data_IF_209738557883
#
_entry.id   IF_209738557883
#
_cell.length_a   1.000
_cell.length_b   1.000
_cell.length_c   1.000
_cell.angle_alpha   90.00
_cell.angle_beta   90.00
_cell.angle_gamma   90.00
#
_symmetry.space_group_name_H-M   'P 1'
#
loop_
_entity.id
_entity.type
_entity.pdbx_description
1 polymer ?
#
# COMPACT_ATOMS: atom_id res chain seq x y z
N UNK A 1 -38.15 -36.87 14.83
CA UNK A 1 -36.82 -35.60 14.82
C UNK A 1 -37.87 -34.42 13.82
N UNK A 2 -38.00 -33.26 14.39
CA UNK A 2 -38.76 -32.08 14.36
C UNK A 2 -37.80 -31.48 13.56
N UNK A 3 -37.32 -31.22 11.94
CA UNK A 3 -36.63 -30.36 11.52
C UNK A 3 -37.56 -28.99 11.58
N UNK A 4 -37.08 -28.02 12.43
CA UNK A 4 -37.70 -26.99 12.75
C UNK A 4 -37.63 -26.37 11.57
N UNK A 5 -38.65 -25.99 10.72
CA UNK A 5 -38.45 -24.92 9.54
C UNK A 5 -38.07 -23.77 9.77
N UNK A 6 -37.25 -23.35 9.72
CA UNK A 6 -36.88 -21.69 9.77
C UNK A 6 -38.23 -20.69 9.25
N UNK A 7 -38.49 -20.27 10.04
CA UNK A 7 -39.75 -19.00 10.01
C UNK A 7 -38.96 -18.34 8.45
N UNK A 8 -40.03 -18.08 7.70
CA UNK A 8 -40.17 -17.65 6.45
C UNK A 8 -39.32 -15.88 6.31
N UNK A 9 -39.17 -15.21 7.72
CA UNK A 9 -38.70 -13.89 8.10
C UNK A 9 -37.51 -14.58 8.49
N UNK A 10 -36.96 -15.41 9.47
CA UNK A 10 -35.17 -15.94 9.50
C UNK A 10 -35.10 -16.08 8.28
N UNK A 11 -35.55 -16.50 6.85
CA UNK A 11 -35.04 -17.13 6.11
C UNK A 11 -34.53 -16.01 4.94
N UNK A 12 -35.36 -14.84 4.98
CA UNK A 12 -34.99 -13.53 4.60
C UNK A 12 -34.02 -13.27 4.52
N UNK A 13 -33.82 -12.89 6.30
CA UNK A 13 -32.39 -12.52 6.85
C UNK A 13 -31.27 -13.32 6.76
N UNK A 14 -31.20 -14.62 6.97
CA UNK A 14 -30.34 -15.51 6.81
C UNK A 14 -29.90 -15.42 5.40
N UNK A 15 -30.53 -15.38 4.31
CA UNK A 15 -29.95 -15.32 3.02
C UNK A 15 -29.32 -13.90 2.58
N UNK A 16 -29.86 -12.89 2.68
CA UNK A 16 -29.91 -11.76 2.99
C UNK A 16 -27.91 -11.69 3.36
N UNK A 17 -27.29 -12.18 5.30
CA UNK A 17 -26.27 -12.38 5.05
C UNK A 17 -25.09 -13.35 4.42
N UNK A 18 -26.24 -14.18 3.89
CA UNK A 18 -25.00 -15.28 3.03
C UNK A 18 -24.78 -14.17 1.46
N UNK A 19 -25.44 -13.82 0.76
CA UNK A 19 -25.38 -12.91 0.07
C UNK A 19 -24.16 -11.65 0.25
N UNK A 20 -25.04 -11.34 1.23
CA UNK A 20 -23.11 -10.52 2.13
C UNK A 20 -22.17 -10.90 1.81
N UNK A 21 -21.97 -12.24 2.98
CA UNK A 21 -20.52 -12.60 3.09
C UNK A 21 -19.89 -12.95 1.84
N UNK A 22 -20.46 -13.49 0.70
CA UNK A 22 -20.41 -13.33 -1.07
C UNK A 22 -19.95 -12.34 -1.60
N UNK A 23 -20.07 -11.06 -0.86
CA UNK A 23 -19.79 -9.80 -1.85
C UNK A 23 -20.38 -9.90 -2.75
N UNK A 24 -21.92 -9.93 -3.06
CA UNK A 24 -23.15 -9.96 -3.44
C UNK A 24 -24.66 -9.30 -2.94
N UNK A 25 -24.11 -7.46 -2.87
CA UNK A 25 -24.93 -6.44 -2.18
C UNK A 25 -26.42 -6.71 -3.26
N UNK A 26 -26.61 -6.73 -4.28
CA UNK A 26 -27.55 -6.61 -5.02
C UNK A 26 -28.56 -7.82 -4.53
N UNK A 27 -28.21 -9.43 -4.85
CA UNK A 27 -29.08 -10.30 -4.30
C UNK A 27 -29.37 -10.03 -2.63
N UNK A 28 -28.62 -9.77 -1.83
CA UNK A 28 -28.91 -9.38 -1.01
C UNK A 28 -30.29 -8.45 -0.72
N UNK A 29 -29.95 -7.22 -0.79
CA UNK A 29 -30.95 -6.58 -0.90
C UNK A 29 -32.85 -6.93 -1.94
N UNK A 30 -32.31 -7.94 -2.93
CA UNK A 30 -33.12 -8.64 -3.48
C UNK A 30 -33.75 -9.46 -2.71
N UNK A 31 -33.40 -10.06 -1.77
CA UNK A 31 -33.94 -10.91 -0.76
C UNK A 31 -34.15 -10.41 0.62
N UNK A 32 -33.96 -9.19 0.44
CA UNK A 32 -33.99 -8.27 1.67
C UNK A 32 -35.87 -7.54 1.12
N UNK A 33 -36.18 -7.52 -0.03
CA UNK A 33 -37.11 -6.61 -0.42
C UNK A 33 -38.62 -6.95 0.12
N UNK A 34 -38.82 -8.26 0.01
CA UNK A 34 -40.26 -9.05 0.30
C UNK A 34 -40.50 -8.68 1.74
N UNK A 35 -39.19 -9.08 2.89
CA UNK A 35 -39.39 -8.68 3.99
C UNK A 35 -39.41 -7.38 4.57
N UNK A 36 -39.05 -6.42 3.62
CA UNK A 36 -39.31 -5.20 4.38
C UNK A 36 -40.26 -4.74 3.94
N UNK A 37 -41.22 -4.96 2.78
CA UNK A 37 -42.52 -4.95 2.16
C UNK A 37 -42.98 -5.05 3.56
N UNK A 38 -43.29 -6.16 4.16
CA UNK A 38 -44.01 -6.97 4.76
C UNK A 38 -43.98 -6.05 6.27
N UNK A 39 -42.18 -5.85 6.40
CA UNK A 39 -42.17 -5.73 7.80
C UNK A 39 -41.05 -4.08 7.83
N UNK A 40 -41.77 -3.58 7.26
CA UNK A 40 -40.88 -1.96 7.01
C UNK A 40 -40.41 -1.42 8.15
N UNK A 41 -40.50 -1.56 9.21
CA UNK A 41 -39.91 -1.39 10.78
C UNK A 41 -38.82 -2.49 11.61
N UNK A 42 -38.43 -3.29 10.52
CA UNK A 42 -37.36 -4.74 11.58
C UNK A 42 -36.15 -3.92 11.43
N UNK A 43 -35.86 -3.77 12.60
CA UNK A 43 -34.62 -2.67 12.56
C UNK A 43 -33.22 -3.90 12.24
N UNK A 44 -33.23 -5.15 12.24
CA UNK A 44 -32.19 -5.91 11.72
C UNK A 44 -32.64 -6.19 10.17
N UNK A 45 -33.47 -6.15 9.49
CA UNK A 45 -33.39 -5.96 8.28
C UNK A 45 -32.94 -4.72 7.70
N UNK A 46 -33.27 -3.50 7.78
CA UNK A 46 -32.82 -2.45 7.85
C UNK A 46 -31.41 -2.17 8.05
N UNK A 47 -30.62 -2.75 9.25
CA UNK A 47 -29.15 -2.61 9.27
C UNK A 47 -28.56 -3.69 8.23
N UNK A 48 -29.23 -4.89 7.83
CA UNK A 48 -28.46 -5.71 6.55
C UNK A 48 -28.76 -4.69 5.19
N UNK A 49 -30.00 -4.27 5.41
CA UNK A 49 -30.06 -3.03 3.95
C UNK A 49 -29.03 -1.87 3.72
N UNK A 50 -28.78 -1.82 5.52
CA UNK A 50 -27.72 -0.26 5.08
C UNK A 50 -26.25 -1.03 5.14
N UNK A 51 -25.91 -2.33 5.51
CA UNK A 51 -24.88 -2.86 5.20
C UNK A 51 -24.34 -3.11 3.65
N UNK A 52 -25.78 -3.71 2.79
CA UNK A 52 -25.64 -4.27 1.48
C UNK A 52 -25.72 -2.77 0.32
N UNK A 53 -26.17 -1.50 1.03
CA UNK A 53 -26.09 -0.56 0.58
C UNK A 53 -24.74 -0.24 0.54
N UNK A 54 -24.01 -0.03 1.79
CA UNK A 54 -22.04 0.21 1.83
C UNK A 54 -21.28 -0.64 1.28
N UNK A 55 -21.68 -2.10 1.00
CA UNK A 55 -21.02 -2.70 -0.04
C UNK A 55 -21.27 -2.27 -1.78
N UNK A 56 -22.47 -2.02 -1.89
CA UNK A 56 -22.91 -1.64 -3.09
C UNK A 56 -22.06 -0.10 -3.34
N UNK A 57 -21.64 0.88 -2.28
CA UNK A 57 -21.06 2.42 -2.58
C UNK A 57 -22.36 3.09 -2.60
N UNK A 58 -23.58 2.48 -2.14
CA UNK A 58 -24.92 3.70 -2.11
C UNK A 58 -24.93 4.13 -0.53
N UNK A 59 -23.81 4.80 -0.21
CA UNK A 59 -23.83 5.77 0.89
C UNK A 59 -24.76 6.45 1.63
N UNK A 60 -25.23 6.82 0.77
CA UNK A 60 -26.48 7.90 1.18
C UNK A 60 -27.54 6.92 1.89
N UNK A 61 -27.91 5.71 0.75
CA UNK A 61 -29.05 4.93 1.21
C UNK A 61 -28.90 4.09 2.19
N UNK A 62 -27.78 3.60 2.41
CA UNK A 62 -26.96 2.91 3.72
C UNK A 62 -27.12 4.02 4.52
N UNK A 63 -26.96 5.11 4.89
CA UNK A 63 -27.63 5.81 5.61
C UNK A 63 -28.93 5.81 6.22
N UNK A 64 -30.11 6.52 5.28
CA UNK A 64 -31.18 6.19 5.46
C UNK A 64 -31.86 5.20 6.16
N UNK A 65 -31.61 4.15 5.62
CA UNK A 65 -31.77 2.81 6.32
C UNK A 65 -30.89 2.00 7.58
N UNK A 66 -29.97 2.90 8.38
CA UNK A 66 -28.89 3.02 9.63
C UNK A 66 -29.45 3.70 10.50
N UNK A 67 -30.21 5.08 10.37
CA UNK A 67 -30.93 5.72 10.71
C UNK A 67 -32.50 5.83 10.79
N UNK A 68 -32.82 5.15 10.35
CA UNK A 68 -34.12 4.62 10.59
C UNK A 68 -34.35 3.24 11.14
N UNK A 69 -33.29 2.41 11.35
CA UNK A 69 -32.81 1.01 12.20
C UNK A 69 -32.20 1.60 14.04
N UNK A 70 -31.43 2.80 13.96
CA UNK A 70 -31.44 3.58 14.96
C UNK A 70 -32.59 4.08 15.66
N UNK A 71 -33.49 5.07 14.49
CA UNK A 71 -34.48 5.52 15.25
C UNK A 71 -35.72 4.88 16.25
N UNK A 72 -35.84 2.97 15.08
CA UNK A 72 -36.40 2.27 15.93
C UNK A 72 -36.32 1.50 17.16
N UNK A 73 -34.65 0.90 17.57
CA UNK A 73 -33.84 0.65 18.23
C UNK A 73 -32.76 1.72 18.54
N UNK A 74 -33.06 2.58 19.55
CA UNK A 74 -31.58 3.59 19.54
C UNK A 74 -30.58 2.60 20.45
N UNK A 75 -31.04 1.46 20.98
CA UNK A 75 -30.37 1.16 21.84
C UNK A 75 -29.77 -0.59 20.89
N UNK A 76 -29.63 -0.60 19.48
CA UNK A 76 -28.96 -1.46 18.96
C UNK A 76 -27.59 -0.69 18.54
N UNK A 77 -26.76 -1.24 18.93
CA UNK A 77 -25.42 -0.33 18.44
C UNK A 77 -24.74 -0.95 17.22
N UNK A 78 -25.73 -1.83 16.57
CA UNK A 78 -24.62 -2.14 14.89
C UNK A 78 -25.73 -1.17 14.08
N UNK A 79 -26.41 -0.63 14.62
CA UNK A 79 -27.85 0.16 13.85
C UNK A 79 -27.09 1.64 14.08
N UNK A 80 -26.47 1.97 15.01
CA UNK A 80 -25.20 3.64 14.98
C UNK A 80 -24.03 2.87 14.92
N UNK A 81 -23.33 2.18 14.42
CA UNK A 81 -22.04 1.90 13.71
C UNK A 81 -21.84 1.64 12.49
N UNK A 82 -23.29 1.28 11.70
CA UNK A 82 -23.37 1.35 10.36
C UNK A 82 -24.10 3.09 9.93
N UNK A 83 -24.57 3.68 10.77
CA UNK A 83 -25.18 5.32 10.49
C UNK A 83 -23.39 5.68 10.67
N UNK A 84 -22.54 5.79 11.28
CA UNK A 84 -20.96 5.74 11.70
C UNK A 84 -20.35 5.74 10.58
N UNK A 85 -20.41 4.28 9.78
CA UNK A 85 -19.87 3.79 8.86
C UNK A 85 -20.09 4.71 7.61
N UNK A 86 -21.50 5.03 7.53
CA UNK A 86 -22.03 5.60 6.22
C UNK A 86 -21.76 6.49 6.12
N UNK A 87 -21.78 8.10 7.59
CA UNK A 87 -21.56 9.29 7.22
C UNK A 87 -19.89 9.51 7.18
N UNK A 88 -19.07 8.33 7.76
CA UNK A 88 -17.60 8.38 7.45
C UNK A 88 -17.41 7.60 5.97
N UNK A 89 -18.27 7.35 5.04
CA UNK A 89 -17.99 7.12 3.44
C UNK A 89 -18.32 8.44 2.93
N UNK A 90 -19.85 9.04 3.19
CA UNK A 90 -19.90 10.57 3.51
C UNK A 90 -18.91 11.73 3.54
N UNK A 91 -18.87 11.81 3.95
CA UNK A 91 -16.88 12.72 4.10
C UNK A 91 -17.46 13.15 5.61
N UNK A 92 -18.93 13.28 6.37
CA UNK A 92 -19.51 13.63 7.24
C UNK A 92 -18.99 13.46 8.81
N UNK A 93 -17.37 13.61 9.00
CA UNK A 93 -16.43 12.97 10.01
C UNK A 93 -17.04 13.28 10.95
N UNK A 94 -17.88 14.18 11.47
CA UNK A 94 -18.17 15.36 12.86
C UNK A 94 -19.27 14.25 13.58
N UNK A 95 -20.12 14.12 12.10
CA UNK A 95 -21.63 12.76 12.66
C UNK A 95 -21.44 11.72 13.10
N UNK A 96 -20.51 10.81 12.08
CA UNK A 96 -19.58 9.84 11.94
C UNK A 96 -19.31 9.43 13.07
N UNK A 97 -18.12 10.69 13.98
CA UNK A 97 -17.79 10.43 15.25
C UNK A 97 -18.35 10.40 16.68
N UNK A 98 -19.91 11.01 16.12
CA UNK A 98 -20.88 11.41 16.80
C UNK A 98 -21.38 9.51 17.08
N UNK A 99 -21.65 9.34 16.14
CA UNK A 99 -23.00 7.50 15.90
C UNK A 99 -21.70 6.59 16.47
N UNK A 100 -20.47 6.49 15.92
CA UNK A 100 -19.14 6.21 16.51
C UNK A 100 -19.17 6.27 18.30
N UNK A 101 -19.08 7.12 18.84
CA UNK A 101 -19.43 7.44 20.15
C UNK A 101 -20.66 6.57 20.71
N UNK A 102 -22.09 6.73 20.26
CA UNK A 102 -23.31 6.25 20.84
C UNK A 102 -23.06 4.50 20.70
N UNK A 103 -22.76 4.00 19.69
CA UNK A 103 -22.80 2.78 19.43
C UNK A 103 -20.97 2.11 20.41
N UNK A 104 -20.86 2.86 21.25
CA UNK A 104 -19.21 2.54 22.29
C UNK A 104 -19.99 2.65 23.58
N UNK A 105 -21.03 3.87 23.65
CA UNK A 105 -21.68 4.03 24.89
C UNK A 105 -22.71 2.57 24.99
N UNK A 106 -23.66 2.35 24.38
CA UNK A 106 -24.60 1.37 23.87
C UNK A 106 -23.70 -0.12 24.84
N UNK A 107 -22.12 -0.51 23.91
CA UNK A 107 -21.90 -1.72 23.99
C UNK A 107 -20.58 -1.63 24.27
N UNK A 108 -19.94 -0.94 25.62
CA UNK A 108 -18.34 -0.83 25.75
C UNK A 108 -17.59 -2.13 25.99
N UNK A 109 -17.95 -3.33 26.00
CA UNK A 109 -17.71 -4.61 25.97
C UNK A 109 -17.16 -5.22 24.36
N UNK A 110 -17.87 -4.42 23.82
CA UNK A 110 -17.32 -5.13 22.04
C UNK A 110 -16.29 -4.47 21.10
N UNK A 111 -15.84 -5.23 21.03
CA UNK A 111 -14.52 -4.98 20.83
C UNK A 111 -14.62 -3.76 18.79
N UNK A 112 -15.71 -4.25 18.42
CA UNK A 112 -15.85 -3.37 17.46
C UNK A 112 -16.12 -2.51 17.36
N UNK A 113 -16.74 -1.43 18.43
CA UNK A 113 -17.33 -0.31 19.22
C UNK A 113 -15.84 0.68 19.11
N UNK A 114 -15.15 -0.02 19.79
CA UNK A 114 -14.17 0.84 19.75
C UNK A 114 -12.69 0.90 18.53
N UNK A 115 -13.04 -0.13 17.57
CA UNK A 115 -12.58 -0.22 16.40
C UNK A 115 -13.31 0.79 15.51
N UNK A 116 -14.90 1.05 15.56
CA UNK A 116 -15.34 1.76 14.72
C UNK A 116 -14.52 2.91 15.28
N UNK A 117 -14.54 3.79 15.91
CA UNK A 117 -14.24 4.99 16.56
C UNK A 117 -12.77 5.39 16.15
N UNK A 118 -11.59 4.30 16.18
CA UNK A 118 -10.26 4.48 16.13
C UNK A 118 -10.61 4.62 13.94
N UNK A 119 -11.35 3.69 13.49
CA UNK A 119 -11.26 3.85 11.46
C UNK A 119 -12.35 5.51 11.59
N UNK A 120 -13.10 5.70 12.29
CA UNK A 120 -13.83 7.32 11.13
C UNK A 120 -12.71 8.12 12.24
N UNK A 121 -11.89 7.80 12.96
CA UNK A 121 -10.74 9.07 13.29
C UNK A 121 -9.58 9.14 11.73
N UNK A 122 -9.11 7.85 11.42
CA UNK A 122 -8.51 7.81 10.40
C UNK A 122 -8.84 8.24 9.19
N UNK A 123 -10.44 8.08 9.14
CA UNK A 123 -11.49 8.48 7.62
C UNK A 123 -10.79 10.24 7.80
N UNK A 124 -11.27 10.76 9.35
CA UNK A 124 -11.23 12.01 9.07
C UNK A 124 -9.74 12.50 9.59
N UNK A 125 -8.60 11.70 9.33
CA UNK A 125 -7.15 12.23 9.33
C UNK A 125 -7.11 13.12 10.58
N UNK A 126 -8.03 12.78 11.43
CA UNK A 126 -7.42 13.09 12.79
C UNK A 126 -7.40 12.12 13.97
N UNK A 127 -6.42 11.24 14.17
CA UNK A 127 -5.76 10.60 14.81
C UNK A 127 -5.37 10.89 16.14
N UNK A 128 -5.70 10.69 17.28
CA UNK A 128 -5.95 11.11 18.68
C UNK A 128 -5.37 10.09 19.48
N UNK A 129 -5.16 10.60 20.50
CA UNK A 129 -4.85 9.55 21.91
C UNK A 129 -6.04 8.59 22.10
N UNK A 130 -7.40 9.31 22.23
CA UNK A 130 -8.47 8.53 22.01
C UNK A 130 -8.64 7.50 21.21
N UNK A 131 -8.13 7.76 19.42
CA UNK A 131 -7.79 6.67 18.37
C UNK A 131 -6.89 5.63 19.26
N UNK A 132 -6.07 6.02 19.14
CA UNK A 132 -5.14 4.88 20.15
C UNK A 132 -5.62 3.93 20.86
N UNK A 133 -6.23 4.76 22.18
CA UNK A 133 -7.19 3.69 23.17
C UNK A 133 -8.05 3.18 23.01
N UNK A 134 -8.62 3.66 21.91
CA UNK A 134 -9.80 2.79 21.57
C UNK A 134 -8.90 1.62 20.26
N UNK A 135 -8.32 1.85 19.45
CA UNK A 135 -7.65 0.25 18.71
C UNK A 135 -6.40 -0.55 19.98
N UNK A 136 -6.48 0.17 21.13
CA UNK A 136 -5.86 -1.07 21.98
C UNK A 136 -7.02 -1.41 22.94
N UNK A 137 -8.08 -1.21 23.27
CA UNK A 137 -9.32 -1.43 23.63
C UNK A 137 -9.51 -2.48 22.80
N UNK A 138 -9.74 -2.05 21.67
CA UNK A 138 -10.37 -3.45 20.51
C UNK A 138 -9.54 -4.63 20.93
N UNK A 139 -8.24 -4.39 21.26
CA UNK A 139 -7.43 -5.32 20.86
C UNK A 139 -7.38 -6.38 22.35
N UNK A 140 -7.56 -5.75 23.56
CA UNK A 140 -8.10 -6.41 24.76
C UNK A 140 -9.18 -6.94 24.69
N UNK A 141 -10.29 -6.54 24.17
CA UNK A 141 -11.32 -7.33 24.45
C UNK A 141 -11.28 -8.09 23.51
N UNK A 142 -10.81 -8.12 22.14
CA UNK A 142 -11.00 -9.59 21.44
C UNK A 142 -9.45 -9.90 20.89
N UNK A 143 -8.83 -10.11 21.76
CA UNK A 143 -7.32 -10.83 21.28
C UNK A 143 -7.02 -11.42 20.34
N UNK A 144 -7.68 -12.65 19.95
CA UNK A 144 -7.55 -13.83 19.46
C UNK A 144 -8.29 -12.84 17.60
N UNK A 145 -9.38 -11.78 17.73
CA UNK A 145 -9.73 -11.57 16.99
C UNK A 145 -8.39 -10.44 15.78
N UNK A 146 -8.34 -11.38 14.38
CA UNK A 146 -7.41 -10.33 13.53
C UNK A 146 -7.89 -8.97 13.11
N UNK A 147 -9.62 -8.71 12.76
CA UNK A 147 -9.27 -7.43 12.79
C UNK A 147 -9.22 -6.42 14.15
N UNK A 148 -9.41 -6.42 14.75
CA UNK A 148 -9.10 -5.72 16.33
C UNK A 148 -7.35 -5.17 16.77
N UNK A 149 -6.37 -6.51 15.87
CA UNK A 149 -5.01 -6.11 15.63
C UNK A 149 -5.05 -5.13 14.34
N UNK A 150 -5.60 -5.78 13.20
CA UNK A 150 -5.70 -4.70 11.96
C UNK A 150 -5.94 -2.74 12.16
N UNK A 151 -6.96 -2.74 13.39
CA UNK A 151 -7.14 -1.61 14.03
C UNK A 151 -6.12 -1.05 14.48
N UNK A 152 -5.56 -1.31 15.73
CA UNK A 152 -3.78 -0.84 15.61
C UNK A 152 -3.38 -0.54 14.89
N UNK A 153 -2.70 -1.81 13.87
CA UNK A 153 -2.08 -1.85 12.40
C UNK A 153 -2.66 -0.53 11.81
N UNK A 154 -3.74 -0.10 11.53
CA UNK A 154 -3.86 0.98 10.62
C UNK A 154 -3.93 2.43 11.29
N UNK A 155 -3.98 2.35 12.98
CA UNK A 155 -3.71 3.78 13.34
C UNK A 155 -2.99 4.15 13.39
N UNK A 156 -1.83 3.07 13.83
CA UNK A 156 0.06 3.22 13.42
C UNK A 156 0.38 3.53 12.16
N UNK A 157 -0.16 2.87 11.15
CA UNK A 157 -0.16 3.03 9.59
C UNK A 157 -0.37 4.35 9.50
N UNK A 158 -1.53 5.30 10.01
CA UNK A 158 -2.04 6.35 9.75
C UNK A 158 -1.17 7.79 9.99
N UNK A 159 -0.18 7.29 11.57
CA UNK A 159 0.22 7.81 12.63
C UNK A 159 2.01 7.66 11.94
N UNK A 160 2.50 7.16 11.21
CA UNK A 160 3.72 6.51 10.51
C UNK A 160 4.66 5.88 11.55
N UNK A 161 3.78 5.57 12.07
CA UNK A 161 4.61 4.87 13.53
C UNK A 161 4.85 3.23 13.34
N UNK A 162 5.62 3.12 12.44
CA UNK A 162 6.35 1.87 11.58
C UNK A 162 6.11 0.66 12.20
N UNK A 163 6.88 0.98 13.26
CA UNK A 163 6.93 -0.49 14.38
C UNK A 163 5.87 -1.15 14.90
N UNK A 164 5.00 -0.14 15.36
CA UNK A 164 3.61 -0.94 15.73
C UNK A 164 3.11 -1.03 14.61
N UNK A 165 2.48 -0.70 13.39
CA UNK A 165 2.18 -1.15 12.28
C UNK A 165 2.70 -2.25 11.71
N UNK A 166 3.86 -2.60 12.00
CA UNK A 166 4.93 -3.92 11.33
C UNK A 166 3.99 -4.67 12.70
N UNK A 167 4.37 -4.60 13.80
CA UNK A 167 3.91 -5.70 14.80
C UNK A 167 2.36 -5.99 14.88
N UNK A 168 1.62 -4.99 14.84
CA UNK A 168 -0.21 -5.48 14.82
C UNK A 168 0.16 -5.65 13.18
N UNK A 169 0.07 -5.81 12.41
CA UNK A 169 -0.35 -6.21 11.17
C UNK A 169 0.47 -7.38 10.82
N UNK A 170 1.82 -8.05 11.26
CA UNK A 170 2.05 -9.21 12.04
C UNK A 170 1.18 -10.13 12.66
N UNK A 171 1.33 -9.38 13.66
CA UNK A 171 -0.46 -10.30 14.45
C UNK A 171 -1.36 -10.84 13.58
N UNK A 172 -1.80 -10.28 12.90
CA UNK A 172 -2.81 -10.35 11.77
C UNK A 172 -2.77 -11.81 11.42
N UNK A 173 -1.30 -11.39 10.71
CA UNK A 173 -0.88 -12.66 9.95
C UNK A 173 -0.82 -14.22 10.44
N UNK A 174 -0.48 -13.84 11.53
CA UNK A 174 0.42 -14.90 12.72
C UNK A 174 -1.74 -15.65 12.71
N UNK A 175 -2.63 -14.88 13.43
CA UNK A 175 -4.15 -14.87 13.65
C UNK A 175 -4.40 -15.82 12.59
N UNK A 176 -4.31 -15.39 11.25
CA UNK A 176 -5.11 -14.95 9.74
C UNK A 176 -3.66 -14.88 8.79
N UNK A 177 -3.43 -16.47 8.13
CA UNK A 177 -2.20 -16.40 7.48
C UNK A 177 -2.34 -15.68 6.15
N UNK A 178 -3.67 -15.71 5.82
CA UNK A 178 -4.18 -15.56 4.46
C UNK A 178 -5.05 -14.07 4.40
N UNK A 179 -5.07 -13.52 5.35
CA UNK A 179 -5.28 -11.53 5.28
C UNK A 179 -4.79 -10.66 4.29
N UNK A 180 -5.78 -10.85 3.63
CA UNK A 180 -5.24 -10.55 2.17
C UNK A 180 -4.85 -8.56 2.66
N UNK A 181 -5.37 -7.85 3.51
CA UNK A 181 -5.44 -6.77 3.90
C UNK A 181 -3.92 -6.21 4.81
N UNK A 182 -4.04 -7.43 5.98
CA UNK A 182 -2.81 -7.21 6.42
C UNK A 182 -1.51 -7.44 5.67
N UNK A 183 -1.68 -8.37 4.98
CA UNK A 183 -0.18 -8.52 4.03
C UNK A 183 -0.46 -7.23 2.97
N UNK A 184 -0.98 -6.61 2.36
CA UNK A 184 -0.85 -5.37 1.74
C UNK A 184 0.00 -4.22 2.94
N UNK A 185 -1.08 -4.52 3.91
CA UNK A 185 -0.36 -3.16 4.47
C UNK A 185 0.70 -3.54 4.95
N UNK A 186 1.13 -4.64 5.64
CA UNK A 186 2.83 -4.75 5.98
C UNK A 186 3.40 -4.42 5.14
N UNK A 187 2.97 -4.90 3.89
CA UNK A 187 4.00 -4.29 2.57
C UNK A 187 4.15 -3.19 2.43
N UNK A 188 2.98 -2.42 3.08
CA UNK A 188 3.37 -0.87 2.53
C UNK A 188 4.38 -0.27 3.84
N UNK A 189 3.82 -0.97 4.65
CA UNK A 189 5.02 -0.59 5.80
C UNK A 189 6.43 -0.77 5.58
N UNK A 190 6.86 -2.05 5.25
CA UNK A 190 8.10 -2.72 4.79
C UNK A 190 8.41 -1.42 3.38
N UNK A 191 7.60 -1.21 2.75
CA UNK A 191 8.21 -0.34 1.84
C UNK A 191 8.45 1.42 2.78
N UNK A 192 7.67 1.82 3.49
CA UNK A 192 7.71 2.91 3.80
C UNK A 192 9.13 3.07 4.99
N UNK A 193 9.37 1.89 5.41
CA UNK A 193 10.94 1.93 6.36
C UNK A 193 11.90 1.84 4.98
N UNK A 194 12.22 1.86 3.89
CA UNK A 194 12.81 1.53 2.92
C UNK A 194 13.25 0.15 2.39
N UNK A 195 12.67 -0.63 3.72
CA UNK A 195 12.93 -2.68 2.68
C UNK A 195 12.14 -2.83 1.84
N UNK A 196 12.75 -2.37 0.69
CA UNK A 196 12.11 -2.38 -0.85
C UNK A 196 12.03 -4.35 -0.86
N UNK A 197 12.89 -4.74 -0.92
CA UNK A 197 12.62 -6.44 -0.77
C UNK A 197 11.77 -7.14 -0.78
N UNK A 198 11.87 -6.73 1.09
CA UNK A 198 10.72 -7.16 2.01
C UNK A 198 9.19 -7.04 1.11
N UNK A 199 8.98 -5.64 0.57
CA UNK A 199 7.59 -5.46 0.00
C UNK A 199 7.70 -5.79 -0.82
N UNK A 200 8.66 -6.28 -2.02
CA UNK A 200 8.08 -6.52 -3.04
C UNK A 200 7.93 -7.78 -2.89
N UNK A 201 8.39 -8.85 -2.16
CA UNK A 201 8.11 -10.04 -2.10
C UNK A 201 6.65 -9.90 -1.45
N UNK A 202 6.10 -9.11 -0.71
CA UNK A 202 4.92 -9.16 0.05
C UNK A 202 3.62 -9.09 -1.17
N UNK A 203 3.92 -7.77 -2.21
CA UNK A 203 3.62 -7.28 -3.11
C UNK A 203 3.31 -8.65 -4.38
N UNK A 204 4.20 -9.82 -4.52
CA UNK A 204 4.55 -10.70 -4.95
C UNK A 204 3.76 -11.85 -5.10
N UNK A 205 3.37 -11.88 -3.88
CA UNK A 205 2.64 -12.82 -2.88
C UNK A 205 1.16 -12.50 -2.72
N UNK A 206 0.70 -11.57 -3.51
CA UNK A 206 -0.73 -10.84 -3.32
C UNK A 206 -0.94 -11.05 -5.12
N UNK A 207 -0.32 -10.68 -6.15
CA UNK A 207 -0.38 -10.82 -6.97
C UNK A 207 -0.39 -12.58 -7.51
N UNK A 208 0.12 -13.32 -6.37
CA UNK A 208 0.24 -14.81 -6.76
C UNK A 208 -1.39 -15.43 -6.49
N UNK A 209 -1.84 -14.91 -5.61
CA UNK A 209 -3.35 -15.10 -5.43
C UNK A 209 -4.37 -14.81 -5.75
N UNK A 210 -4.15 -13.20 -6.17
CA UNK A 210 -5.01 -12.57 -6.67
C UNK A 210 -4.30 -11.35 -8.28
N UNK A 211 -4.16 -12.06 -9.34
CA UNK A 211 -3.47 -12.28 -10.59
C UNK A 211 -3.81 -10.39 -10.67
N UNK A 212 -5.17 -9.92 -10.56
CA UNK A 212 -5.74 -9.08 -11.22
C UNK A 212 -6.20 -7.55 -10.22
N UNK A 213 -5.05 -7.60 -8.92
CA UNK A 213 -5.30 -6.99 -8.03
C UNK A 213 -4.29 -5.74 -8.48
N UNK A 214 -5.17 -4.53 -8.54
CA UNK A 214 -4.56 -3.43 -9.02
C UNK A 214 -3.53 -2.59 -7.79
N UNK A 215 -3.96 -2.94 -6.76
CA UNK A 215 -3.40 -2.20 -5.78
C UNK A 215 -1.92 -2.95 -5.58
N UNK A 216 -1.80 -3.93 -5.94
CA UNK A 216 -0.86 -5.02 -5.62
C UNK A 216 0.02 -4.29 -6.47
N UNK A 217 0.14 -4.21 -8.05
CA UNK A 217 0.12 -4.20 -9.24
C UNK A 217 0.96 -2.26 -9.06
N UNK A 218 0.17 -1.09 -8.19
CA UNK A 218 0.50 -0.19 -8.13
C UNK A 218 1.48 -0.23 -7.05
N UNK A 219 1.59 -1.32 -6.06
CA UNK A 219 2.54 -0.74 -4.74
C UNK A 219 4.24 -1.55 -5.78
N UNK A 220 3.80 -2.38 -6.28
CA UNK A 220 4.76 -2.66 -6.62
C UNK A 220 5.65 -2.12 -7.75
N UNK A 221 5.16 -1.63 -8.96
CA UNK A 221 5.40 -0.38 -9.42
C UNK A 221 6.56 1.10 -8.42
N UNK A 222 5.26 1.22 -7.47
CA UNK A 222 6.37 2.18 -6.52
C UNK A 222 7.67 1.67 -5.56
N UNK A 223 7.38 0.05 -5.69
CA UNK A 223 8.93 -0.73 -5.43
C UNK A 223 9.86 -1.05 -6.29
N UNK A 224 9.50 -1.15 -7.10
CA UNK A 224 10.99 -1.11 -8.26
C UNK A 224 11.25 0.56 -9.13
N UNK A 225 10.37 1.72 -8.53
CA UNK A 225 10.79 3.06 -9.05
C UNK A 225 11.57 3.34 -7.55
N UNK A 226 11.55 3.02 -6.34
CA UNK A 226 12.08 3.05 -5.53
C UNK A 226 13.64 2.40 -5.67
N UNK A 227 13.60 1.34 -6.04
CA UNK A 227 15.14 0.62 -6.58
C UNK A 227 15.80 1.28 -7.52
N UNK A 228 15.03 1.55 -8.69
CA UNK A 228 15.34 2.33 -9.78
C UNK A 228 16.33 3.85 -9.35
N UNK A 229 15.02 4.31 -9.01
CA UNK A 229 15.78 5.68 -8.22
C UNK A 229 17.49 5.78 -6.65
N UNK A 230 18.08 4.55 -6.21
CA UNK A 230 18.58 4.12 -5.20
C UNK A 230 19.67 4.15 -6.55
N UNK A 231 19.51 3.27 -7.34
CA UNK A 231 20.64 2.89 -8.23
C UNK A 231 21.23 3.90 -9.26
N UNK A 232 20.38 5.13 -9.73
CA UNK A 232 20.45 6.26 -10.21
C UNK A 232 21.08 7.12 -9.46
N UNK A 233 20.56 7.37 -8.11
CA UNK A 233 21.47 8.10 -7.42
C UNK A 233 23.08 8.07 -7.16
N UNK A 234 23.20 6.37 -6.96
CA UNK A 234 24.59 5.85 -7.17
C UNK A 234 25.02 6.50 -8.24
N UNK A 235 24.48 6.03 -9.23
CA UNK A 235 25.43 6.36 -10.31
C UNK A 235 25.06 8.15 -11.07
N UNK A 236 24.60 8.41 -10.45
CA UNK A 236 25.20 10.50 -10.13
C UNK A 236 25.93 10.77 -9.29
N UNK A 237 26.12 9.73 -8.04
CA UNK A 237 27.02 10.36 -6.99
C UNK A 237 28.71 9.99 -8.04
N UNK A 238 28.55 8.75 -8.83
CA UNK A 238 29.99 8.38 -9.35
C UNK A 238 30.23 9.43 -10.45
N UNK A 239 29.34 10.04 -11.05
CA UNK A 239 29.67 10.90 -12.33
C UNK A 239 29.92 12.40 -11.46
N UNK A 240 29.12 12.61 -10.81
CA UNK A 240 29.61 14.21 -9.82
C UNK A 240 31.05 13.80 -9.77
N UNK A 241 31.86 12.72 -8.65
CA UNK A 241 33.21 12.46 -8.48
C UNK A 241 33.86 12.57 -10.10
N UNK A 242 33.41 11.73 -10.95
CA UNK A 242 34.56 12.36 -11.96
C UNK A 242 34.66 13.71 -12.49
N UNK A 243 33.06 14.34 -12.84
CA UNK A 243 32.91 15.66 -13.46
C UNK A 243 33.85 16.29 -12.22
N UNK A 244 33.92 16.13 -10.75
CA UNK A 244 34.90 17.18 -10.02
C UNK A 244 36.61 16.89 -10.44
N UNK A 245 36.89 15.71 -10.79
CA UNK A 245 38.60 15.68 -10.80
C UNK A 245 38.41 16.34 -12.04
N UNK A 246 37.56 15.56 -13.15
CA UNK A 246 38.25 16.56 -14.65
C UNK A 246 38.21 17.79 -14.63
N UNK A 247 37.54 18.76 -13.81
CA UNK A 247 37.22 20.43 -13.53
C UNK A 247 38.67 20.60 -12.90
N UNK A 248 39.18 19.73 -11.55
CA UNK A 248 39.94 20.54 -10.92
C UNK A 248 41.59 19.94 -11.74
N UNK A 249 41.70 18.89 -12.58
CA UNK A 249 43.05 18.36 -13.35
C UNK A 249 43.08 19.44 -14.55
N UNK A 250 44.25 20.26 -14.47
CA UNK A 250 43.89 21.19 -15.74
C UNK A 250 44.46 20.68 -16.72
N UNK A 251 44.09 20.81 -18.30
CA UNK A 251 43.99 20.31 -19.46
C UNK A 251 45.11 19.27 -19.30
N UNK A 252 45.04 18.23 -19.87
CA UNK A 252 46.19 17.07 -20.16
C UNK A 252 47.05 17.48 -21.36
N UNK A 253 48.05 17.92 -20.99
CA UNK A 253 49.10 17.49 -22.12
C UNK A 253 49.01 16.12 -22.00
N UNK A 254 49.09 16.15 -23.47
CA UNK A 254 49.24 14.33 -24.10
C UNK A 254 50.52 13.23 -23.24
N UNK A 255 50.52 14.03 -21.91
CA UNK A 255 51.75 12.43 -21.55
C UNK A 255 50.80 10.85 -21.56
N UNK A 256 51.70 10.03 -21.84
CA UNK A 256 51.37 8.65 -21.71
C UNK A 256 50.86 8.30 -19.80
N UNK A 257 51.70 8.88 -19.04
CA UNK A 257 51.63 8.84 -17.68
C UNK A 257 50.19 9.31 -17.27
N UNK A 258 49.63 10.33 -17.99
CA UNK A 258 48.43 11.18 -17.77
C UNK A 258 47.49 9.93 -17.82
N UNK A 259 47.68 9.87 -19.46
CA UNK A 259 46.75 8.91 -19.52
C UNK A 259 46.27 7.47 -18.71
N UNK A 260 47.26 6.90 -18.17
CA UNK A 260 47.17 5.79 -17.79
C UNK A 260 46.46 6.14 -16.25
N UNK A 261 47.18 7.27 -15.38
CA UNK A 261 46.31 7.39 -14.66
C UNK A 261 44.99 7.76 -14.29
N UNK A 262 44.34 8.46 -15.45
CA UNK A 262 42.91 8.85 -15.46
C UNK A 262 41.96 7.15 -15.95
N UNK A 263 42.74 6.61 -16.81
CA UNK A 263 42.07 5.32 -16.88
C UNK A 263 42.07 4.32 -15.36
N UNK A 264 43.03 4.15 -14.87
CA UNK A 264 42.81 3.55 -13.01
C UNK A 264 42.15 4.45 -12.48
N UNK A 265 41.69 5.99 -12.55
CA UNK A 265 40.99 6.38 -11.73
C UNK A 265 39.20 6.19 -12.13
N UNK A 266 38.90 6.23 -13.36
CA UNK A 266 37.64 5.88 -14.32
C UNK A 266 37.02 4.41 -13.70
N UNK A 267 38.33 3.61 -13.86
CA UNK A 267 38.51 2.22 -13.51
C UNK A 267 37.93 1.83 -11.64
N UNK A 268 38.61 2.83 -11.06
CA UNK A 268 38.29 2.77 -9.86
C UNK A 268 36.99 3.18 -8.94
N UNK A 269 36.43 4.50 -9.80
CA UNK A 269 34.90 4.78 -9.76
C UNK A 269 33.81 3.89 -10.35
N UNK A 270 34.51 3.52 -11.48
CA UNK A 270 32.88 2.50 -12.06
C UNK A 270 33.27 1.25 -11.62
N UNK A 271 34.08 0.43 -10.72
CA UNK A 271 34.61 -0.67 -10.01
C UNK A 271 33.74 -0.13 -8.55
N UNK A 272 34.05 1.00 -8.02
CA UNK A 272 33.39 0.72 -6.57
C UNK A 272 32.16 1.19 -7.11
N UNK A 273 31.71 2.30 -7.87
CA UNK A 273 29.95 2.42 -7.80
C UNK A 273 29.34 0.99 -8.52
N UNK A 274 29.93 -0.28 -9.18
CA UNK A 274 29.40 -1.35 -9.32
C UNK A 274 29.23 -2.25 -8.16
N UNK A 275 30.46 -2.36 -7.55
CA UNK A 275 30.10 -3.00 -6.39
C UNK A 275 29.00 -2.46 -5.22
N UNK A 276 28.77 -0.94 -5.29
CA UNK A 276 27.56 -0.85 -4.63
C UNK A 276 26.34 -0.90 -4.70
N UNK A 277 26.48 -0.86 -6.21
CA UNK A 277 25.26 -1.42 -7.24
C UNK A 277 24.64 -2.59 -6.59
N UNK A 278 26.03 -3.58 -6.96
CA UNK A 278 25.82 -5.33 -7.06
C UNK A 278 25.43 -5.12 -5.28
N UNK A 279 25.62 -4.55 -4.14
CA UNK A 279 25.65 -4.86 -3.05
C UNK A 279 24.01 -4.18 -2.18
N UNK A 280 23.86 -3.35 -3.11
CA UNK A 280 22.50 -2.94 -3.05
C UNK A 280 21.35 -4.09 -3.32
N UNK A 281 21.58 -4.36 -4.77
CA UNK A 281 20.68 -5.67 -5.31
C UNK A 281 20.79 -6.92 -4.91
N UNK A 282 22.09 -7.60 -4.08
CA UNK A 282 21.81 -8.22 -3.16
C UNK A 282 21.53 -8.15 -2.19
N UNK A 283 21.22 -7.28 -1.64
CA UNK A 283 20.73 -6.63 0.03
C UNK A 283 19.32 -6.90 -0.63
N UNK A 284 18.53 -6.47 -2.00
CA UNK A 284 17.63 -6.32 -2.21
C UNK A 284 16.75 -8.03 -2.50
N UNK A 285 17.89 -8.72 -3.55
CA UNK A 285 17.85 -10.34 -3.36
C UNK A 285 17.78 -10.69 -2.13
N UNK A 286 18.33 -10.71 -1.22
CA UNK A 286 18.38 -11.52 0.22
C UNK A 286 16.96 -11.02 0.74
N UNK A 287 16.15 -9.77 0.79
CA UNK A 287 15.42 -9.70 1.74
C UNK A 287 14.07 -9.55 0.77
N UNK A 288 14.12 -10.19 -0.43
CA UNK A 288 12.70 -10.64 -1.37
C UNK A 288 13.00 -11.85 -1.55
N UNK A 289 14.13 -13.23 -0.83
CA UNK A 289 13.93 -14.32 -0.95
C UNK A 289 13.48 -14.96 -2.31
N UNK A 290 12.87 -16.32 -2.56
CA UNK A 290 12.70 -16.61 -3.34
C UNK A 290 11.57 -15.58 -4.50
N UNK A 291 11.33 -14.91 -3.96
CA UNK A 291 10.27 -13.94 -5.04
C UNK A 291 10.73 -12.84 -5.77
N UNK A 292 11.97 -13.14 -5.38
CA UNK A 292 12.81 -11.43 -6.51
C UNK A 292 12.80 -11.94 -7.44
N UNK A 293 13.43 -12.98 -7.84
CA UNK A 293 12.96 -13.71 -9.41
C UNK A 293 11.58 -13.27 -10.33
N UNK A 294 10.95 -13.26 -9.32
CA UNK A 294 9.62 -12.98 -9.90
C UNK A 294 9.05 -11.52 -9.60
N UNK A 295 9.67 -10.80 -8.65
CA UNK A 295 9.83 -9.31 -8.95
C UNK A 295 10.60 -8.56 -10.20
N UNK A 296 11.49 -9.03 -10.25
CA UNK A 296 12.05 -8.50 -11.65
C UNK A 296 11.29 -9.18 -12.79
N UNK A 297 11.08 -10.27 -13.43
CA UNK A 297 10.07 -10.61 -13.97
C UNK A 297 8.85 -9.83 -14.21
N UNK A 298 8.31 -9.10 -13.43
CA UNK A 298 7.57 -8.49 -13.40
C UNK A 298 7.42 -6.91 -13.74
N UNK A 299 8.46 -6.64 -13.66
CA UNK A 299 8.91 -4.69 -13.91
C UNK A 299 8.45 -4.71 -15.46
N UNK A 300 8.85 -5.38 -16.69
CA UNK A 300 8.49 -5.19 -17.83
C UNK A 300 7.13 -5.00 -17.70
N UNK A 301 6.47 -5.91 -17.52
CA UNK A 301 4.93 -5.67 -17.02
C UNK A 301 4.31 -4.76 -16.39
N UNK A 302 5.04 -3.71 -15.58
CA UNK A 302 4.06 -2.29 -14.63
C UNK A 302 4.38 -0.95 -15.24
N UNK A 303 5.06 -1.11 -15.87
CA UNK A 303 5.24 0.24 -16.94
C UNK A 303 6.51 0.64 -18.20
N UNK A 304 6.24 0.69 -19.27
CA UNK A 304 6.99 1.53 -19.98
C UNK A 304 8.27 1.86 -19.57
N UNK A 305 7.68 3.13 -18.47
CA UNK A 305 8.51 4.21 -18.14
C UNK A 305 9.78 3.58 -17.26
N UNK A 306 9.17 2.66 -16.62
CA UNK A 306 10.24 1.89 -15.44
C UNK A 306 11.11 0.81 -16.45
N UNK A 307 10.65 0.26 -17.45
CA UNK A 307 11.59 -0.37 -18.02
C UNK A 307 12.92 0.41 -19.00
N UNK A 308 12.18 1.72 -19.68
CA UNK A 308 12.80 2.24 -20.22
C UNK A 308 14.56 3.16 -19.20
N UNK A 309 13.68 3.52 -17.95
CA UNK A 309 14.51 3.73 -17.23
C UNK A 309 15.44 2.93 -16.48
N UNK A 310 15.64 1.56 -16.48
CA UNK A 310 15.99 0.87 -15.87
C UNK A 310 17.27 0.88 -17.28
N UNK A 311 16.40 0.66 -18.42
CA UNK A 311 17.31 0.35 -19.58
C UNK A 311 18.83 1.38 -19.32
N UNK A 312 18.40 2.79 -19.66
CA UNK A 312 18.96 3.64 -19.43
C UNK A 312 20.34 3.71 -18.34
N UNK A 313 19.55 3.38 -17.08
CA UNK A 313 20.66 3.00 -15.95
C UNK A 313 21.49 2.02 -16.70
N UNK A 314 21.32 1.21 -17.12
CA UNK A 314 22.30 0.03 -17.84
C UNK A 314 23.31 0.32 -18.81
N UNK A 315 22.60 1.39 -19.32
CA UNK A 315 23.54 1.94 -20.63
C UNK A 315 24.36 2.94 -20.27
N UNK A 316 24.30 3.62 -19.12
CA UNK A 316 24.88 4.75 -18.82
C UNK A 316 26.32 4.01 -17.93
N UNK A 317 25.95 3.04 -16.99
CA UNK A 317 27.15 2.17 -16.58
C UNK A 317 28.08 1.52 -17.37
N UNK A 318 26.91 1.11 -18.47
CA UNK A 318 28.26 0.43 -19.48
C UNK A 318 28.92 1.42 -20.39
N UNK A 319 28.89 2.59 -20.82
CA UNK A 319 29.40 3.68 -21.01
C UNK A 319 30.36 4.25 -20.27
N UNK A 320 30.38 4.03 -19.01
CA UNK A 320 31.48 4.44 -18.13
C UNK A 320 32.12 3.58 -18.05
N UNK A 321 32.09 1.72 -18.02
CA UNK A 321 32.73 0.99 -18.46
C UNK A 321 33.38 1.12 -19.34
N UNK A 322 33.01 1.50 -20.37
CA UNK A 322 33.89 1.89 -21.86
C UNK A 322 34.48 2.68 -22.02
N UNK A 323 34.67 3.69 -21.44
CA UNK A 323 35.48 4.95 -21.29
C UNK A 323 36.71 4.49 -20.56
N UNK A 324 36.39 3.78 -19.77
CA UNK A 324 38.03 3.09 -19.14
C UNK A 324 38.79 2.11 -19.84
N UNK A 325 38.67 1.67 -21.04
CA UNK A 325 39.36 1.13 -22.12
C UNK A 325 39.70 1.87 -23.40
N UNK A 326 39.23 3.49 -23.36
CA UNK A 326 39.81 4.34 -24.58
C UNK A 326 40.78 5.26 -24.54
N UNK A 327 41.32 5.95 -25.16
CA UNK A 327 41.78 7.43 -25.18
C UNK A 327 41.28 8.37 -24.27
N UNK A 328 41.80 9.19 -23.46
CA UNK A 328 41.30 10.15 -22.68
C UNK A 328 40.14 10.91 -23.67
N UNK A 329 40.65 11.75 -24.72
CA UNK A 329 39.47 12.30 -25.63
C UNK A 329 37.97 11.46 -26.00
N UNK A 330 37.90 10.07 -26.44
CA UNK A 330 37.21 9.47 -26.22
C UNK A 330 36.65 8.72 -25.14
N UNK A 331 37.13 8.90 -24.33
CA UNK A 331 36.83 8.60 -22.39
C UNK A 331 35.35 9.24 -22.37
N UNK A 332 36.23 11.31 -22.42
CA UNK A 332 35.92 12.34 -22.42
C UNK A 332 34.15 12.08 -22.95
N UNK A 333 34.42 12.21 -24.19
CA UNK A 333 32.79 11.73 -25.22
C UNK A 333 32.10 10.37 -24.43
N UNK A 334 32.84 9.54 -24.47
CA UNK A 334 31.58 8.11 -23.48
C UNK A 334 31.17 8.76 -22.04
N UNK A 335 31.89 9.58 -21.36
CA UNK A 335 31.72 9.99 -20.40
C UNK A 335 30.49 11.47 -19.91
N UNK A 336 30.47 11.83 -20.96
CA UNK A 336 29.61 13.04 -21.30
C UNK A 336 28.53 12.10 -22.19
N UNK A 337 28.53 11.33 -22.73
CA UNK A 337 27.11 10.43 -23.29
C UNK A 337 26.48 9.58 -21.97
N UNK A 338 27.80 9.38 -21.40
CA UNK A 338 26.44 8.59 -19.90
C UNK A 338 25.85 9.98 -18.65
N UNK A 339 26.24 11.13 -19.00
CA UNK A 339 25.82 12.09 -18.39
C UNK A 339 24.55 12.31 -18.76
N UNK A 340 24.36 12.65 -19.82
CA UNK A 340 23.57 12.35 -21.21
C UNK A 340 21.99 11.79 -21.01
N UNK A 341 22.48 10.29 -20.89
CA UNK A 341 21.73 9.31 -20.36
C UNK A 341 21.25 9.22 -19.24
N UNK A 342 21.91 9.70 -17.77
CA UNK A 342 21.56 9.64 -16.54
C UNK A 342 20.66 11.17 -15.87
N UNK A 343 21.06 11.87 -17.49
CA UNK A 343 20.11 13.40 -17.20
C UNK A 343 18.35 12.66 -17.98
N UNK A 344 18.84 12.31 -19.30
CA UNK A 344 17.23 11.50 -19.67
C UNK A 344 16.76 10.80 -18.49
N UNK A 345 17.23 10.08 -17.96
CA UNK A 345 16.52 9.39 -17.06
C UNK A 345 16.29 9.82 -15.86
N UNK A 346 16.47 11.40 -15.24
CA UNK A 346 15.89 11.86 -14.63
C UNK A 346 14.54 12.56 -15.58
N UNK A 347 14.58 13.24 -16.50
CA UNK A 347 13.71 13.39 -17.05
C UNK A 347 12.66 12.40 -16.94
N UNK A 348 12.68 10.95 -17.20
CA UNK A 348 11.98 10.03 -17.04
C UNK A 348 10.96 9.98 -15.64
N UNK A 349 12.10 10.22 -14.71
CA UNK A 349 11.30 9.95 -13.40
C UNK A 349 10.51 11.26 -12.75
N UNK A 350 10.66 12.80 -13.87
CA UNK A 350 10.15 13.58 -13.65
C UNK A 350 8.62 13.12 -14.18
N UNK A 351 8.89 12.58 -15.36
CA UNK A 351 7.40 12.61 -16.13
C UNK A 351 6.55 11.74 -15.68
N UNK A 352 6.95 10.68 -15.13
CA UNK A 352 6.72 9.59 -14.03
C UNK A 352 5.55 10.13 -12.88
N UNK A 353 6.49 10.90 -12.05
CA UNK A 353 6.22 11.74 -10.58
C UNK A 353 4.61 12.37 -11.50
N UNK A 354 4.72 13.43 -12.51
CA UNK A 354 3.69 14.14 -13.12
C UNK A 354 2.52 12.84 -13.01
N UNK A 355 2.57 12.31 -13.80
CA UNK A 355 1.72 10.98 -14.50
C UNK A 355 0.79 10.80 -13.11
N UNK A 356 1.64 10.32 -12.09
CA UNK A 356 0.73 10.23 -11.00
C UNK A 356 0.37 10.96 -10.38
N UNK A 357 0.80 12.18 -9.97
CA UNK A 357 -0.10 12.93 -9.49
C UNK A 357 -1.58 13.48 -10.52
N UNK A 358 -1.53 13.44 -12.04
CA UNK A 358 -2.90 13.46 -12.70
C UNK A 358 -3.99 12.61 -12.33
N UNK A 359 -3.30 11.17 -11.82
CA UNK A 359 -4.62 10.26 -11.85
C UNK A 359 -4.91 10.47 -10.19
N UNK A 360 -4.08 11.24 -9.62
CA UNK A 360 -4.90 11.81 -8.47
C UNK A 360 -6.14 12.39 -8.20
#
# INVERSE_FOLDING_TARGET
>A
MTEHAAKPEDAALTHARTYLSLGKPADALRALAPHLASHPDDDRGLCLASQAHLVAGEASRALDAAQHAAALTPENEWAWRLVALSYSKLGHHAEARAAAATAQSIAPQLWVTHAQVAQVDIAAKRITAESQNAAREATRLAPLEPDAHLTVGNVALAQHDWPTAEAAFRSVLRLEPEHAAARNNLSLVMLRQGKAGSAAAGFVDILANDPDSEVAVRNLRAVAAVALRHVHFILWVAFAIVTVAFSSAGQPDESPVYGLAWSEFLGGVALVSGIVVLVYVLRLRRAAGARFGQFIRSVPRLDNLLTAWAALLVADYLLMVAACFTSVHRAQLLYLLAGAVLVAGSVVVILRRNRARVRL
#
